data_IF_775367427728
#
_entry.id   IF_775367427728
#
_cell.length_a   1.000
_cell.length_b   1.000
_cell.length_c   1.000
_cell.angle_alpha   90.00
_cell.angle_beta   90.00
_cell.angle_gamma   90.00
#
_symmetry.space_group_name_H-M   'P 1'
#
loop_
_entity.id
_entity.type
_entity.pdbx_description
1 polymer ?
#
# COMPACT_ATOMS: atom_id res chain seq x y z
N UNK A 1 -0.84 -15.47 32.04
CA UNK A 1 -0.39 -14.36 31.18
C UNK A 1 -0.46 -13.11 31.43
N UNK A 2 0.04 -11.92 31.84
CA UNK A 2 -0.74 -10.84 32.24
C UNK A 2 -0.71 -9.75 31.16
N UNK A 3 -1.99 -8.71 31.65
CA UNK A 3 -2.25 -7.10 31.27
C UNK A 3 -1.35 -6.68 30.24
N UNK A 4 0.24 -6.69 30.75
CA UNK A 4 0.83 -6.16 30.20
C UNK A 4 1.63 -6.54 29.18
N UNK A 5 1.36 -7.99 28.91
CA UNK A 5 2.04 -8.39 27.27
C UNK A 5 1.20 -7.96 26.64
N UNK A 6 -0.24 -7.95 26.83
CA UNK A 6 -1.48 -7.39 25.86
C UNK A 6 -1.07 -6.25 25.25
N UNK A 7 -1.12 -5.49 26.18
CA UNK A 7 -0.59 -3.86 26.01
C UNK A 7 0.34 -3.41 24.87
N UNK A 8 1.55 -3.98 25.60
CA UNK A 8 2.73 -3.88 24.58
C UNK A 8 2.20 -4.21 23.47
N UNK A 9 1.63 -5.86 22.94
CA UNK A 9 1.42 -6.36 22.09
C UNK A 9 0.67 -5.25 21.19
N UNK A 10 -0.65 -4.97 21.54
CA UNK A 10 -1.14 -3.39 21.22
C UNK A 10 -0.31 -2.23 20.46
N UNK A 11 -0.10 -1.84 21.54
CA UNK A 11 1.37 -0.39 21.07
C UNK A 11 2.38 -1.00 20.22
N UNK A 12 2.82 -2.22 20.16
CA UNK A 12 3.73 -2.66 18.90
C UNK A 12 3.07 -2.58 17.58
N UNK A 13 1.67 -2.70 17.86
CA UNK A 13 0.93 -3.46 16.49
C UNK A 13 0.26 -2.09 16.15
N UNK A 14 0.00 -0.48 16.50
CA UNK A 14 -0.10 0.38 16.68
C UNK A 14 0.91 1.30 16.06
N UNK A 15 2.48 1.46 16.69
CA UNK A 15 3.21 1.93 15.94
C UNK A 15 3.30 1.16 14.20
N UNK A 16 3.66 -0.51 13.67
CA UNK A 16 3.46 -1.51 13.08
C UNK A 16 2.34 -0.24 11.88
N UNK A 17 1.61 0.14 12.11
CA UNK A 17 0.52 0.06 11.56
C UNK A 17 0.50 1.70 10.93
N UNK A 18 0.88 2.80 11.71
CA UNK A 18 1.64 3.84 11.66
C UNK A 18 2.62 3.83 10.49
N UNK A 19 3.85 3.21 10.78
CA UNK A 19 4.90 3.26 10.04
C UNK A 19 4.59 2.52 8.41
N UNK A 20 3.64 1.44 8.80
CA UNK A 20 3.47 0.93 7.30
C UNK A 20 2.66 2.09 6.57
N UNK A 21 1.54 2.73 6.78
CA UNK A 21 1.10 3.31 6.30
C UNK A 21 1.93 4.95 5.82
N UNK A 22 2.83 5.50 6.42
CA UNK A 22 3.91 6.20 5.92
C UNK A 22 4.58 5.62 4.57
N UNK A 23 5.23 4.35 4.37
CA UNK A 23 5.52 3.59 3.59
C UNK A 23 4.60 3.29 2.33
N UNK A 24 3.62 3.09 2.83
CA UNK A 24 2.42 2.91 1.45
C UNK A 24 2.10 4.42 1.53
N UNK A 25 1.91 5.07 2.21
CA UNK A 25 1.83 6.63 1.23
C UNK A 25 3.33 7.25 0.44
N UNK A 26 4.54 7.21 0.78
CA UNK A 26 5.41 7.47 0.35
C UNK A 26 5.71 6.30 -1.22
N UNK A 27 5.03 5.51 -0.83
CA UNK A 27 5.28 4.40 -2.19
C UNK A 27 3.89 4.83 -3.56
N UNK A 28 3.41 4.94 -2.79
CA UNK A 28 2.02 5.51 -4.03
C UNK A 28 1.79 5.86 -4.78
N UNK A 29 2.67 7.14 -5.21
CA UNK A 29 3.01 8.07 -6.51
C UNK A 29 3.76 6.89 -7.47
N UNK A 30 5.23 6.49 -7.00
CA UNK A 30 5.80 6.00 -8.06
C UNK A 30 5.22 4.17 -8.52
N UNK A 31 4.49 3.53 -7.48
CA UNK A 31 3.61 2.63 -7.96
C UNK A 31 2.83 3.03 -8.79
N UNK A 32 1.86 3.93 -8.59
CA UNK A 32 0.79 4.33 -9.74
C UNK A 32 1.21 4.66 -11.03
N UNK A 33 2.53 5.44 -11.06
CA UNK A 33 3.00 5.29 -12.23
C UNK A 33 3.32 4.13 -12.78
N UNK A 34 3.57 3.02 -12.36
CA UNK A 34 4.07 2.18 -13.03
C UNK A 34 3.05 0.54 -13.59
N UNK A 35 2.00 1.15 -12.54
CA UNK A 35 0.51 0.08 -12.76
C UNK A 35 -0.57 0.76 -13.76
N UNK A 36 -0.53 2.30 -13.77
CA UNK A 36 -1.85 3.10 -14.28
C UNK A 36 -2.31 3.18 -15.58
N UNK A 37 -1.74 2.54 -16.42
CA UNK A 37 -1.77 2.51 -18.27
C UNK A 37 -2.55 0.81 -17.98
N UNK A 38 -1.89 -0.71 -17.81
CA UNK A 38 -2.45 -1.88 -17.45
C UNK A 38 -3.62 -2.06 -16.44
N UNK A 39 -3.72 -1.05 -15.56
CA UNK A 39 -4.43 -1.16 -14.29
C UNK A 39 -6.05 -1.33 -14.67
N UNK A 40 -6.48 -0.60 -15.71
CA UNK A 40 -7.64 -0.99 -16.03
C UNK A 40 -7.88 -1.46 -17.12
N UNK A 41 -7.54 -2.71 -17.92
CA UNK A 41 -7.76 -3.56 -18.52
C UNK A 41 -7.73 -4.97 -17.93
N UNK A 42 -7.34 -4.79 -16.90
CA UNK A 42 -7.25 -6.39 -15.92
C UNK A 42 -8.52 -6.44 -14.68
N UNK A 43 -8.96 -7.69 -15.10
CA UNK A 43 -9.72 -7.85 -13.60
C UNK A 43 -8.94 -7.34 -11.84
N UNK A 44 -10.24 -7.60 -11.10
CA UNK A 44 -9.54 -7.56 -9.64
C UNK A 44 -8.36 -8.17 -9.05
N UNK A 45 -8.92 -9.61 -9.20
CA UNK A 45 -7.74 -10.46 -8.89
C UNK A 45 -6.33 -10.55 -9.32
N UNK A 46 -6.50 -9.94 -10.94
CA UNK A 46 -5.02 -10.09 -11.68
C UNK A 46 -4.85 -8.57 -11.46
N UNK A 47 -5.18 -7.73 -11.02
CA UNK A 47 -5.13 -6.17 -10.95
C UNK A 47 -4.22 -6.38 -9.24
N UNK A 48 -4.77 -6.86 -8.58
CA UNK A 48 -4.08 -7.02 -7.10
C UNK A 48 -2.46 -7.91 -7.12
N UNK A 49 -2.57 -8.64 -7.91
CA UNK A 49 -1.34 -9.34 -8.43
C UNK A 49 -0.38 -8.69 -8.97
N UNK A 50 -0.69 -8.14 -9.71
CA UNK A 50 -0.05 -7.38 -10.75
C UNK A 50 0.42 -5.54 -10.01
N UNK A 51 -0.31 -5.29 -9.31
CA UNK A 51 0.05 -4.31 -8.41
C UNK A 51 0.81 -4.77 -7.29
N UNK A 52 0.74 -5.44 -6.44
CA UNK A 52 1.78 -6.18 -5.73
C UNK A 52 3.11 -6.71 -6.25
N UNK A 53 3.44 -7.33 -7.40
CA UNK A 53 4.64 -7.10 -7.84
C UNK A 53 5.26 -6.03 -8.20
N UNK A 54 4.61 -4.82 -9.00
CA UNK A 54 5.05 -3.77 -9.56
C UNK A 54 5.50 -3.04 -7.89
N UNK A 55 5.18 -3.26 -7.27
CA UNK A 55 5.68 -2.48 -6.09
C UNK A 55 6.69 -2.81 -5.10
N UNK A 56 6.60 -4.18 -5.55
CA UNK A 56 7.66 -5.03 -4.28
C UNK A 56 8.91 -3.91 -4.10
N UNK A 57 9.49 -3.68 -5.21
CA UNK A 57 10.76 -2.75 -4.91
C UNK A 57 10.98 -1.07 -4.64
N UNK A 58 9.84 -0.93 -4.93
CA UNK A 58 9.31 0.41 -3.97
C UNK A 58 9.17 0.14 -2.69
N UNK A 59 8.30 -0.19 -2.55
CA UNK A 59 7.94 -0.27 -1.11
C UNK A 59 9.45 -0.88 0.13
N UNK A 60 9.85 -1.76 -0.58
CA UNK A 60 10.68 -2.51 0.12
C UNK A 60 11.58 -1.06 -0.25
N UNK A 61 12.35 -0.42 -0.80
CA UNK A 61 13.54 0.81 -0.75
C UNK A 61 12.79 1.79 0.26
N UNK A 62 11.90 2.13 0.09
CA UNK A 62 10.89 3.08 1.13
C UNK A 62 11.15 2.34 2.37
N UNK A 63 11.25 0.99 2.75
CA UNK A 63 11.13 0.45 4.21
C UNK A 63 12.50 0.68 4.43
N UNK A 64 13.52 0.30 3.80
CA UNK A 64 14.76 0.45 4.11
C UNK A 64 15.11 1.92 4.61
N UNK A 65 15.07 2.69 3.84
CA UNK A 65 15.13 4.29 3.94
C UNK A 65 14.44 4.58 5.61
N UNK A 66 12.88 4.15 5.80
CA UNK A 66 12.12 4.46 7.12
C UNK A 66 12.84 3.81 8.27
N UNK A 67 13.24 2.59 8.33
CA UNK A 67 13.94 2.05 9.36
C UNK A 67 15.60 2.35 9.45
N UNK A 68 16.15 3.05 8.12
CA UNK A 68 17.48 4.04 8.44
C UNK A 68 17.12 4.83 9.58
N UNK A 69 15.50 5.48 9.41
CA UNK A 69 15.56 6.83 9.98
C UNK A 69 15.04 6.38 11.57
N UNK A 70 14.53 5.45 12.03
CA UNK A 70 13.93 4.96 13.11
C UNK A 70 14.55 3.92 13.65
N UNK A 71 15.57 3.89 13.46
CA UNK A 71 16.91 2.34 13.95
C UNK A 71 16.53 1.68 13.78
N UNK A 72 16.95 0.41 14.76
CA UNK A 72 17.56 -0.70 15.32
C UNK A 72 16.07 -1.60 15.37
N UNK A 73 15.26 -0.46 16.50
CA UNK A 73 13.75 -1.48 16.70
C UNK A 73 12.65 -1.29 15.32
N UNK A 74 12.61 -0.58 14.70
CA UNK A 74 11.91 -0.62 13.24
C UNK A 74 12.66 -2.35 12.22
N UNK A 75 13.82 -2.51 12.44
CA UNK A 75 14.31 -3.21 11.62
C UNK A 75 13.91 -4.97 11.77
N UNK A 76 13.69 -4.98 13.39
CA UNK A 76 13.52 -6.44 13.58
C UNK A 76 11.88 -6.49 13.22
N UNK A 77 11.36 -5.70 13.05
CA UNK A 77 9.83 -5.55 12.44
C UNK A 77 9.73 -5.29 10.73
N UNK A 78 10.81 -5.15 10.23
CA UNK A 78 10.74 -5.13 8.78
C UNK A 78 10.05 -5.84 8.20
N UNK A 79 9.88 -7.12 7.80
CA UNK A 79 8.67 -8.18 7.53
C UNK A 79 7.48 -7.76 7.28
N UNK A 80 7.45 -7.46 8.75
CA UNK A 80 5.57 -6.96 9.26
C UNK A 80 5.60 -5.60 8.72
N UNK A 81 6.06 -4.92 8.67
CA UNK A 81 6.33 -3.38 7.73
C UNK A 81 6.06 -3.41 6.79
N UNK A 82 6.79 -4.11 5.79
CA UNK A 82 6.71 -4.59 4.44
C UNK A 82 5.55 -4.81 3.54
N UNK A 83 4.73 -6.11 4.72
CA UNK A 83 3.54 -6.67 4.57
C UNK A 83 2.52 -5.76 4.66
N UNK A 84 2.49 -5.45 5.93
CA UNK A 84 1.63 -4.38 5.90
C UNK A 84 1.36 -3.33 5.20
N UNK A 85 2.47 -2.65 4.86
CA UNK A 85 2.42 -1.33 3.77
C UNK A 85 2.46 -2.05 2.59
N UNK A 86 2.28 -3.13 1.98
CA UNK A 86 2.25 -3.35 0.66
C UNK A 86 0.63 -3.93 0.75
N UNK A 87 -0.20 -4.36 1.78
CA UNK A 87 -1.03 -4.82 1.42
C UNK A 87 -2.48 -3.31 1.70
N UNK A 88 -1.71 -1.94 2.67
CA UNK A 88 -2.73 -0.67 2.46
C UNK A 88 -2.04 0.04 0.87
N UNK A 89 -0.44 0.22 0.94
CA UNK A 89 -0.45 0.52 -0.60
C UNK A 89 -1.26 -0.12 -1.94
N UNK A 90 -1.65 -1.48 -2.12
CA UNK A 90 -2.57 -2.15 -2.92
C UNK A 90 -4.03 -2.04 -2.84
N UNK A 91 -4.19 -1.93 -1.58
CA UNK A 91 -5.80 -1.84 -1.43
C UNK A 91 -6.33 -0.25 -1.76
N UNK A 92 -5.30 0.81 -1.38
CA UNK A 92 -5.29 2.40 -1.81
C UNK A 92 -5.51 2.49 -3.61
N UNK A 93 -4.23 1.86 -4.06
CA UNK A 93 -4.61 1.67 -5.28
C UNK A 93 -5.07 1.58 -6.07
N UNK A 94 -5.68 0.01 -6.00
CA UNK A 94 -7.33 -0.50 -6.18
C UNK A 94 -8.86 0.44 -6.39
N UNK A 95 -8.83 1.08 -5.05
CA UNK A 95 -9.72 2.11 -4.68
C UNK A 95 -9.66 2.94 -4.91
N UNK A 96 -8.86 3.69 -5.91
CA UNK A 96 -8.04 5.02 -6.63
C UNK A 96 -8.53 4.48 -8.10
N UNK A 97 -7.97 3.38 -8.05
CA UNK A 97 -8.78 2.82 -9.78
C UNK A 97 -10.27 2.94 -10.33
N UNK A 98 -10.78 2.18 -9.01
CA UNK A 98 -12.26 1.88 -9.03
C UNK A 98 -12.94 3.51 -9.38
N UNK A 99 -12.04 4.20 -8.24
CA UNK A 99 -12.75 5.82 -8.64
C UNK A 99 -12.69 6.44 -9.37
N UNK A 100 -11.74 6.08 -10.25
CA UNK A 100 -11.25 6.64 -11.42
C UNK A 100 -11.91 5.97 -12.82
N UNK A 101 -12.20 4.79 -12.55
CA UNK A 101 -13.34 4.07 -13.69
C UNK A 101 -14.77 5.00 -13.49
N UNK A 102 -15.23 4.89 -12.24
CA UNK A 102 -16.67 5.73 -12.02
C UNK A 102 -16.84 6.80 -12.66
N UNK A 103 -15.73 7.80 -12.34
CA UNK A 103 -15.24 8.97 -12.21
C UNK A 103 -15.69 9.55 -14.01
N UNK A 104 -15.35 8.44 -14.63
CA UNK A 104 -15.33 8.65 -16.55
C UNK A 104 -16.89 8.82 -16.94
N UNK A 105 -17.68 9.98 -16.90
CA UNK A 105 -18.83 10.07 -17.67
C UNK A 105 -18.96 9.71 -19.04
N UNK A 106 -19.81 8.61 -19.30
CA UNK A 106 -20.21 7.72 -20.65
C UNK A 106 -20.29 9.06 -21.65
N UNK A 107 -19.67 9.49 -22.59
CA UNK A 107 -19.85 10.40 -23.10
C UNK A 107 -20.82 9.75 -24.20
N UNK A 108 -21.95 9.76 -23.84
CA UNK A 108 -23.36 8.93 -24.67
C UNK A 108 -24.60 9.58 -24.40
N UNK A 109 -24.41 11.18 -25.02
CA UNK A 109 -25.59 11.69 -24.73
C UNK A 109 -24.81 13.25 -25.12
N UNK A 110 -25.17 14.01 -26.49
CA UNK A 110 -26.54 13.66 -27.40
C UNK A 110 -25.64 14.03 -28.90
N UNK A 111 -25.76 13.24 -29.62
CA UNK A 111 -25.92 13.14 -31.28
C UNK A 111 -27.65 12.90 -31.33
N UNK A 112 -28.55 13.83 -31.30
CA UNK A 112 -29.40 13.78 -31.43
C UNK A 112 -30.00 14.90 -31.94
#
# INVERSE_FOLDING_TARGET
MGLAQWMADWLVTDKVAQLAERIAGRSRLATYQRVCERLYSLEAHEARGYVRTRAATIVTAEADKLIAQEGVSAGKLRDKLIASAMDSLVSAILLQAEQARRAKPTTRRLAA
#
